data_IF_236212052454
#
_entry.id   IF_236212052454
#
_cell.length_a   1.000
_cell.length_b   1.000
_cell.length_c   1.000
_cell.angle_alpha   90.00
_cell.angle_beta   90.00
_cell.angle_gamma   90.00
#
_symmetry.space_group_name_H-M   'P 1'
#
loop_
_entity.id
_entity.type
_entity.pdbx_description
1 polymer ?
#
# COMPACT_ATOMS: atom_id res chain seq x y z
N UNK A 1 8.15 -8.49 5.53
CA UNK A 1 7.83 -8.05 4.00
C UNK A 1 6.86 -6.52 4.83
N UNK A 2 7.16 -5.39 4.00
CA UNK A 2 7.11 -4.02 4.12
C UNK A 2 5.61 -3.71 3.63
N UNK A 3 4.49 -3.38 4.29
CA UNK A 3 3.43 -3.01 4.30
C UNK A 3 3.09 -1.42 4.06
N UNK A 4 2.50 -1.03 3.05
CA UNK A 4 2.60 0.72 2.60
C UNK A 4 0.83 0.71 2.80
N UNK A 5 0.26 1.31 3.69
CA UNK A 5 -1.08 1.71 3.92
C UNK A 5 -1.66 3.03 3.57
N UNK A 6 -2.80 2.86 2.99
CA UNK A 6 -3.43 3.32 1.62
C UNK A 6 -4.38 3.77 2.22
N UNK A 7 -4.67 5.19 2.74
CA UNK A 7 -6.07 5.82 3.05
C UNK A 7 -6.44 6.53 2.13
N UNK A 8 -7.86 6.84 1.71
CA UNK A 8 -8.51 8.12 1.13
C UNK A 8 -8.04 9.18 1.39
N UNK A 9 -7.39 9.78 0.28
CA UNK A 9 -6.92 11.16 0.02
C UNK A 9 -5.17 10.88 -0.23
N UNK A 10 -4.61 9.42 -0.24
CA UNK A 10 -3.42 9.47 -0.32
C UNK A 10 -2.44 10.19 -1.17
N UNK A 11 -1.58 10.36 -0.94
CA UNK A 11 -0.54 10.73 -1.71
C UNK A 11 0.19 10.03 -2.68
N UNK A 12 -0.33 9.75 -3.97
CA UNK A 12 0.33 8.78 -5.07
C UNK A 12 1.32 8.31 -4.93
N UNK A 13 2.14 9.79 -5.40
CA UNK A 13 4.01 9.27 -5.58
C UNK A 13 4.44 9.16 -4.19
N UNK A 14 3.57 9.79 -2.94
CA UNK A 14 4.24 9.50 -1.81
C UNK A 14 4.16 8.10 -1.67
N UNK A 15 3.02 6.68 -2.19
CA UNK A 15 2.88 5.42 -1.83
C UNK A 15 3.87 4.52 -3.09
N UNK A 16 3.38 5.07 -4.13
CA UNK A 16 3.75 4.37 -5.25
C UNK A 16 5.17 4.42 -5.61
N UNK A 17 5.57 5.78 -5.88
CA UNK A 17 7.30 6.06 -6.00
C UNK A 17 8.32 4.63 -5.21
N UNK A 18 8.02 4.86 -3.89
CA UNK A 18 8.60 4.14 -3.01
C UNK A 18 7.80 2.53 -3.10
N UNK A 19 7.17 1.90 -3.49
CA UNK A 19 6.84 0.43 -3.59
C UNK A 19 7.59 0.21 -5.06
N UNK A 20 7.49 0.63 -5.80
CA UNK A 20 7.64 0.81 -7.07
C UNK A 20 9.60 0.37 -6.99
N UNK A 21 9.85 1.07 -5.96
CA UNK A 21 11.60 1.06 -6.02
C UNK A 21 12.08 0.03 -5.45
N UNK A 22 10.77 -0.25 -4.57
CA UNK A 22 11.46 -1.46 -2.94
C UNK A 22 11.34 -2.91 -3.83
N UNK A 23 9.85 -3.05 -4.46
CA UNK A 23 9.71 -3.73 -5.55
C UNK A 23 10.79 -4.21 -6.73
N UNK A 24 11.39 -3.23 -7.52
CA UNK A 24 12.65 -3.89 -7.85
C UNK A 24 13.87 -4.03 -7.46
N UNK A 25 13.98 -3.45 -5.86
CA UNK A 25 15.06 -4.21 -5.23
C UNK A 25 14.87 -5.23 -4.53
N UNK A 26 13.62 -6.33 -5.00
CA UNK A 26 13.51 -7.88 -4.64
C UNK A 26 12.91 -7.16 -3.06
N UNK A 27 12.18 -6.54 -2.90
CA UNK A 27 11.68 -6.41 -1.29
C UNK A 27 10.18 -6.98 -1.67
N UNK A 28 9.98 -7.61 -0.93
CA UNK A 28 8.22 -7.97 -0.62
C UNK A 28 7.58 -7.25 -0.17
N UNK A 29 6.96 -6.13 -1.07
CA UNK A 29 6.14 -4.57 -0.47
C UNK A 29 4.49 -4.97 -1.04
N UNK A 30 3.46 -4.71 0.19
CA UNK A 30 2.34 -5.29 0.26
C UNK A 30 1.58 -3.58 0.24
N UNK A 31 0.60 -3.32 -0.76
CA UNK A 31 -0.73 -2.26 -0.76
C UNK A 31 -1.69 -2.65 -0.03
N UNK A 32 -1.81 -1.97 0.91
CA UNK A 32 -2.77 -1.95 2.16
C UNK A 32 -3.78 -1.55 2.28
N UNK A 33 -5.09 -1.70 1.51
CA UNK A 33 -6.38 -0.48 2.06
C UNK A 33 -6.98 -0.63 2.82
N UNK A 34 -6.88 0.67 3.64
CA UNK A 34 -7.27 1.15 5.04
C UNK A 34 -8.72 1.05 4.74
N UNK A 35 -9.46 1.32 4.26
CA UNK A 35 -10.94 1.42 3.81
C UNK A 35 -11.58 0.54 3.34
N UNK A 36 -10.21 -0.60 2.72
CA UNK A 36 -11.02 -1.04 1.47
C UNK A 36 -10.33 -2.08 0.55
N UNK A 37 -10.36 -2.36 -0.47
CA UNK A 37 -9.57 -2.69 -1.51
C UNK A 37 -9.21 -2.03 -2.58
N UNK A 38 -10.44 -0.93 -3.00
CA UNK A 38 -10.39 0.38 -4.30
C UNK A 38 -9.76 1.46 -3.58
N UNK A 39 -8.62 1.96 -3.60
CA UNK A 39 -8.45 3.33 -2.48
C UNK A 39 -8.17 4.19 -3.84
N UNK A 40 -9.23 5.86 -2.91
CA UNK A 40 -8.65 6.79 -4.21
C UNK A 40 -7.96 8.02 -3.46
N UNK A 41 -6.56 8.40 -4.46
CA UNK A 41 -5.75 9.66 -3.68
C UNK A 41 -6.23 10.70 -3.79
N UNK A 42 -5.55 11.53 -2.87
CA UNK A 42 -5.81 12.57 -3.37
C UNK A 42 -6.29 13.71 -4.46
N UNK A 43 -5.58 13.04 -6.08
CA UNK A 43 -5.61 13.63 -7.05
C UNK A 43 -6.37 12.79 -8.19
N UNK A 44 -7.11 11.96 -7.45
CA UNK A 44 -8.13 11.41 -7.76
C UNK A 44 -8.08 9.84 -8.74
N UNK A 45 -6.47 9.22 -8.33
CA UNK A 45 -6.00 8.15 -8.86
C UNK A 45 -6.74 7.18 -8.25
N UNK A 46 -7.64 6.25 -8.37
CA UNK A 46 -7.72 4.94 -7.90
C UNK A 46 -6.72 3.84 -8.11
N UNK A 47 -6.38 3.01 -6.76
CA UNK A 47 -5.27 2.21 -7.06
C UNK A 47 -6.50 0.61 -6.25
N UNK A 48 -5.76 -0.53 -6.64
CA UNK A 48 -6.82 -1.51 -6.53
C UNK A 48 -5.02 -1.75 -5.15
N UNK A 49 -5.57 -1.70 -4.01
CA UNK A 49 -4.92 -2.24 -2.85
C UNK A 49 -4.15 -4.17 -2.74
N UNK A 50 -3.24 -4.61 -2.77
CA UNK A 50 -2.95 -5.76 -2.77
C UNK A 50 -3.68 -6.57 -1.49
N UNK A 51 -4.07 -6.25 -0.07
CA UNK A 51 -4.94 -6.47 0.52
C UNK A 51 -5.55 -5.66 1.55
N UNK A 52 -6.71 -5.96 2.26
CA UNK A 52 -7.29 -4.57 2.94
C UNK A 52 -6.73 -5.11 4.34
N UNK A 53 -6.39 -4.11 5.74
CA UNK A 53 -6.18 -3.96 6.45
C UNK A 53 -6.49 -4.96 7.13
N UNK A 54 -8.09 -5.78 7.14
CA UNK A 54 -8.36 -6.75 8.17
C UNK A 54 -7.86 -7.76 7.66
N UNK A 55 -7.06 -7.81 6.38
CA UNK A 55 -6.13 -9.42 5.92
C UNK A 55 -5.11 -9.17 6.15
N UNK A 56 -4.33 -8.14 6.62
CA UNK A 56 -3.06 -8.45 7.37
C UNK A 56 -2.87 -8.64 8.06
N UNK A 57 -1.56 -9.54 7.98
CA UNK A 57 -1.19 -10.60 9.33
C UNK A 57 0.00 -9.46 9.65
N UNK A 58 -0.22 -9.13 11.12
CA UNK A 58 0.88 -7.97 11.57
C UNK A 58 1.94 -8.60 11.78
N UNK A 59 2.14 -9.93 12.07
CA UNK A 59 3.76 -10.77 12.27
C UNK A 59 4.23 -10.91 11.13
N UNK A 60 3.79 -10.53 10.22
CA UNK A 60 4.51 -10.65 8.65
C UNK A 60 4.90 -9.29 8.54
N UNK A 61 4.84 -8.56 9.14
CA UNK A 61 5.36 -7.08 8.36
C UNK A 61 6.57 -6.61 9.47
N UNK A 62 7.51 -6.38 8.21
CA UNK A 62 8.60 -5.99 9.04
C UNK A 62 8.77 -4.51 9.22
N UNK A 63 8.28 -3.51 8.43
CA UNK A 63 8.47 -2.63 8.13
C UNK A 63 6.68 -1.71 7.76
N UNK A 64 6.92 -0.99 8.09
CA UNK A 64 4.84 0.16 7.88
C UNK A 64 5.13 1.12 6.61
#
# INVERSE_FOLDING_TARGET
MVAILLGTGFEESEALVPADLLRRAGVEVRLVGVDGPAVTSAHGVTVTADLTLAELDREAVDML
#
